data_IF_728089944115
#
_entry.id   IF_728089944115
#
_cell.length_a   1.000
_cell.length_b   1.000
_cell.length_c   1.000
_cell.angle_alpha   90.00
_cell.angle_beta   90.00
_cell.angle_gamma   90.00
#
_symmetry.space_group_name_H-M   'P 1'
#
loop_
_entity.id
_entity.type
_entity.pdbx_description
1 polymer ?
#
# COMPACT_ATOMS: atom_id res chain seq x y z
N UNK A 1 34.33 -5.55 28.15
CA UNK A 1 34.44 -6.45 27.68
C UNK A 1 33.10 -6.66 26.69
N UNK A 2 31.57 -6.10 27.12
CA UNK A 2 30.30 -5.93 26.68
C UNK A 2 30.77 -5.80 24.53
N UNK A 3 31.31 -4.73 24.66
CA UNK A 3 31.47 -3.89 23.68
C UNK A 3 31.61 -5.23 22.41
N UNK A 4 32.69 -5.84 22.28
CA UNK A 4 33.16 -6.94 21.61
C UNK A 4 32.23 -8.00 21.01
N UNK A 5 31.67 -8.29 22.17
CA UNK A 5 30.78 -9.18 21.97
C UNK A 5 29.53 -8.60 21.07
N UNK A 6 28.61 -7.49 20.80
CA UNK A 6 27.71 -6.61 20.93
C UNK A 6 28.35 -6.53 18.89
N UNK A 7 29.48 -6.48 19.12
CA UNK A 7 30.00 -6.46 17.47
C UNK A 7 30.01 -7.85 16.95
N UNK A 8 30.51 -8.82 17.63
CA UNK A 8 30.69 -10.13 16.87
C UNK A 8 28.91 -10.35 17.09
N UNK A 9 27.97 -10.53 17.81
CA UNK A 9 26.54 -10.44 17.52
C UNK A 9 26.24 -9.80 15.90
N UNK A 10 26.32 -8.46 16.14
CA UNK A 10 25.87 -7.81 14.53
C UNK A 10 26.64 -8.41 13.48
N UNK A 11 27.73 -8.71 13.40
CA UNK A 11 28.55 -9.49 12.36
C UNK A 11 27.33 -11.09 11.81
N UNK A 12 27.57 -11.84 13.07
CA UNK A 12 26.89 -13.11 12.74
C UNK A 12 25.44 -12.99 12.03
N UNK A 13 24.53 -11.58 12.58
CA UNK A 13 23.41 -10.67 11.81
C UNK A 13 23.42 -10.89 10.53
N UNK A 14 24.62 -10.18 10.15
CA UNK A 14 24.65 -9.99 8.79
C UNK A 14 25.06 -10.86 7.77
N UNK A 15 25.69 -12.11 8.33
CA UNK A 15 26.13 -13.35 7.33
C UNK A 15 25.02 -14.27 7.39
N UNK A 16 23.88 -14.19 8.59
CA UNK A 16 22.57 -14.81 8.70
C UNK A 16 21.69 -14.46 7.28
N UNK A 17 21.86 -12.86 7.12
CA UNK A 17 20.92 -12.17 6.54
C UNK A 17 21.47 -12.49 5.07
N UNK A 18 22.78 -12.52 4.83
CA UNK A 18 23.21 -12.76 3.37
C UNK A 18 23.05 -14.04 3.15
N UNK A 19 23.62 -14.94 4.13
CA UNK A 19 23.05 -16.50 3.33
C UNK A 19 21.46 -16.61 3.24
N UNK A 20 20.61 -15.57 4.30
CA UNK A 20 19.18 -16.66 3.87
C UNK A 20 19.06 -15.64 2.33
N UNK A 21 19.74 -14.59 1.83
CA UNK A 21 18.97 -13.84 0.57
C UNK A 21 19.65 -14.58 -0.36
N UNK A 22 20.77 -14.83 -0.40
CA UNK A 22 21.42 -16.06 -1.19
C UNK A 22 20.84 -17.74 -1.64
N UNK A 23 20.43 -17.95 -0.06
CA UNK A 23 18.95 -19.12 -0.41
C UNK A 23 18.11 -18.44 -1.16
N UNK A 24 17.59 -17.54 -0.95
CA UNK A 24 16.03 -16.98 -1.78
C UNK A 24 16.60 -17.00 -3.38
N UNK A 25 17.86 -15.79 -3.59
CA UNK A 25 18.04 -16.40 -4.74
C UNK A 25 18.16 -17.63 -5.52
N UNK A 26 18.84 -18.37 -4.86
CA UNK A 26 19.10 -19.85 -5.84
C UNK A 26 17.89 -20.60 -6.01
N UNK A 27 16.66 -20.67 -4.93
CA UNK A 27 15.38 -21.06 -4.84
C UNK A 27 14.47 -20.34 -5.92
N UNK A 28 14.82 -18.73 -6.37
CA UNK A 28 13.55 -18.02 -7.99
C UNK A 28 15.01 -18.81 -8.97
N UNK A 29 16.25 -18.86 -8.89
CA UNK A 29 16.88 -19.22 -10.01
C UNK A 29 16.26 -21.10 -10.66
N UNK A 30 16.34 -21.74 -9.41
CA UNK A 30 15.39 -23.11 -10.08
C UNK A 30 14.35 -23.48 -10.56
N UNK A 31 13.56 -21.57 -10.58
CA UNK A 31 12.70 -21.83 -11.36
C UNK A 31 12.54 -21.61 -12.45
N UNK A 32 13.56 -21.08 -13.37
CA UNK A 32 14.05 -20.84 -14.43
C UNK A 32 14.87 -21.89 -15.51
N UNK A 33 13.69 -22.08 -16.66
CA UNK A 33 14.59 -23.16 -17.31
C UNK A 33 14.76 -22.26 -18.32
N UNK A 34 15.35 -23.47 -19.63
CA UNK A 34 16.28 -22.79 -20.74
C UNK A 34 14.58 -23.40 -21.80
N UNK A 35 13.90 -22.81 -22.16
CA UNK A 35 13.31 -22.87 -23.51
C UNK A 35 13.95 -23.91 -24.33
N UNK A 36 12.95 -25.28 -24.82
CA UNK A 36 13.22 -26.22 -26.01
C UNK A 36 13.55 -25.58 -27.35
N UNK A 37 14.47 -25.57 -27.95
CA UNK A 37 14.34 -25.13 -29.68
C UNK A 37 13.47 -25.49 -30.86
N UNK A 38 12.48 -24.77 -31.26
CA UNK A 38 11.98 -24.61 -32.38
C UNK A 38 12.49 -25.61 -33.09
N UNK A 39 11.93 -26.86 -34.05
CA UNK A 39 12.94 -27.92 -34.43
C UNK A 39 11.70 -27.81 -35.87
N UNK A 40 12.42 -27.15 -37.20
CA UNK A 40 11.87 -27.80 -38.74
C UNK A 40 11.97 -29.05 -38.97
N UNK A 41 11.05 -29.37 -39.36
CA UNK A 41 10.27 -30.72 -39.78
C UNK A 41 11.28 -31.61 -40.63
N UNK A 42 12.43 -31.28 -41.06
CA UNK A 42 13.74 -31.82 -41.80
C UNK A 42 14.78 -32.45 -40.75
N UNK A 43 14.77 -32.12 -39.66
CA UNK A 43 15.47 -32.44 -38.69
C UNK A 43 15.04 -33.10 -37.29
N UNK A 44 14.25 -33.93 -37.24
CA UNK A 44 13.43 -34.43 -36.30
C UNK A 44 14.00 -35.01 -35.33
N UNK A 45 14.79 -36.10 -36.23
CA UNK A 45 15.50 -37.01 -35.39
C UNK A 45 16.42 -36.21 -34.29
N UNK A 46 17.69 -35.24 -34.98
CA UNK A 46 18.10 -34.54 -34.28
C UNK A 46 18.09 -33.60 -33.43
N UNK A 47 16.90 -32.48 -33.54
CA UNK A 47 16.07 -31.94 -32.53
C UNK A 47 15.37 -32.43 -31.23
N UNK A 48 14.82 -34.12 -31.77
CA UNK A 48 14.42 -34.58 -30.61
C UNK A 48 15.36 -34.59 -29.50
N UNK A 49 16.76 -35.18 -29.65
CA UNK A 49 17.79 -35.70 -29.33
C UNK A 49 18.58 -34.20 -28.47
N UNK A 50 18.81 -33.61 -29.25
CA UNK A 50 18.63 -32.09 -28.23
C UNK A 50 17.72 -31.36 -27.47
N UNK A 51 16.41 -31.65 -27.55
CA UNK A 51 15.43 -31.16 -26.50
C UNK A 51 15.25 -31.95 -25.20
N UNK A 52 15.89 -33.50 -25.34
CA UNK A 52 15.65 -34.56 -24.07
C UNK A 52 17.38 -33.90 -23.57
N UNK A 53 18.24 -33.68 -24.43
CA UNK A 53 19.18 -32.74 -23.44
C UNK A 53 18.80 -32.11 -22.27
N UNK A 54 17.94 -31.15 -22.88
CA UNK A 54 17.51 -29.71 -22.64
C UNK A 54 16.60 -29.72 -21.30
N UNK A 55 16.40 -30.97 -21.86
CA UNK A 55 14.96 -30.96 -20.64
C UNK A 55 15.99 -31.89 -19.23
N UNK A 56 16.28 -32.80 -19.24
CA UNK A 56 17.41 -32.97 -18.70
C UNK A 56 18.71 -32.31 -17.80
N UNK A 57 19.48 -31.20 -18.33
CA UNK A 57 20.00 -30.16 -18.32
C UNK A 57 19.05 -29.09 -17.03
N UNK A 58 17.68 -28.76 -17.38
CA UNK A 58 16.78 -27.98 -16.79
C UNK A 58 17.11 -28.71 -14.93
N UNK A 59 16.23 -30.13 -15.38
CA UNK A 59 16.27 -30.54 -14.43
C UNK A 59 17.95 -31.01 -13.07
N UNK A 60 18.83 -30.93 -13.97
CA UNK A 60 19.97 -30.76 -13.18
C UNK A 60 19.97 -29.76 -12.68
N UNK A 61 20.19 -28.46 -13.22
CA UNK A 61 20.30 -27.19 -12.61
C UNK A 61 18.92 -26.97 -11.58
N UNK A 62 17.81 -27.13 -11.75
CA UNK A 62 16.75 -27.40 -11.12
C UNK A 62 16.99 -27.68 -9.25
N UNK A 63 18.00 -28.84 -9.44
CA UNK A 63 18.33 -29.54 -8.11
C UNK A 63 19.26 -28.88 -7.52
N UNK A 64 20.36 -28.43 -8.28
CA UNK A 64 21.79 -28.02 -8.25
C UNK A 64 21.62 -26.09 -7.12
N UNK A 65 20.26 -25.74 -8.00
CA UNK A 65 19.77 -24.54 -7.09
C UNK A 65 19.15 -24.95 -5.54
N UNK A 66 18.39 -25.72 -5.98
CA UNK A 66 17.90 -26.06 -4.78
C UNK A 66 18.54 -26.44 -3.40
N UNK A 67 19.54 -27.42 -3.97
CA UNK A 67 20.84 -28.35 -3.13
C UNK A 67 21.39 -27.05 -2.80
N UNK A 68 21.70 -25.59 -3.35
CA UNK A 68 22.34 -24.69 -3.19
C UNK A 68 21.73 -24.21 -2.00
N UNK A 69 20.13 -23.58 -2.17
CA UNK A 69 19.58 -22.77 -1.34
C UNK A 69 19.43 -23.39 0.02
N UNK A 70 18.96 -24.40 0.00
CA UNK A 70 19.11 -25.38 1.47
C UNK A 70 20.40 -25.63 2.24
N UNK A 71 21.62 -25.56 1.61
CA UNK A 71 22.97 -25.12 2.02
C UNK A 71 22.81 -23.89 2.49
N UNK A 72 22.71 -22.96 2.23
CA UNK A 72 22.85 -21.61 2.55
C UNK A 72 21.75 -20.97 3.46
N UNK A 73 20.57 -21.82 3.47
CA UNK A 73 19.73 -21.47 4.47
C UNK A 73 20.64 -22.41 5.65
N UNK A 74 20.97 -23.57 5.89
CA UNK A 74 21.80 -23.91 7.05
C UNK A 74 22.42 -23.61 7.30
N UNK A 75 23.68 -22.55 6.43
CA UNK A 75 24.32 -21.21 7.10
C UNK A 75 23.87 -20.08 7.57
N UNK A 76 22.41 -20.02 6.99
CA UNK A 76 21.84 -19.26 7.91
C UNK A 76 21.62 -19.22 9.32
N UNK A 77 20.72 -20.86 9.07
CA UNK A 77 20.49 -20.89 10.80
C UNK A 77 21.74 -21.29 11.42
N UNK A 78 23.28 -21.70 11.23
CA UNK A 78 24.49 -21.92 12.09
C UNK A 78 24.67 -20.23 12.21
N UNK A 79 24.53 -19.41 11.48
CA UNK A 79 24.70 -18.12 12.24
C UNK A 79 23.99 -17.72 12.96
N UNK A 80 22.62 -17.49 13.08
CA UNK A 80 21.77 -17.48 13.75
C UNK A 80 22.27 -17.77 15.13
N UNK A 81 22.57 -19.22 15.58
CA UNK A 81 22.89 -19.84 16.38
C UNK A 81 24.23 -19.88 17.05
N UNK A 82 25.34 -19.46 16.30
CA UNK A 82 26.19 -19.28 16.90
C UNK A 82 26.31 -17.41 17.66
N UNK A 83 25.02 -16.61 16.80
CA UNK A 83 25.05 -15.49 17.01
C UNK A 83 24.20 -15.29 18.81
N UNK A 84 23.60 -16.87 18.85
CA UNK A 84 22.83 -16.97 20.24
C UNK A 84 23.45 -17.18 21.24
N UNK A 85 24.78 -18.18 20.88
CA UNK A 85 25.66 -18.81 21.31
C UNK A 85 26.85 -17.40 22.40
N UNK A 86 27.45 -16.56 21.37
CA UNK A 86 27.81 -15.24 21.97
C UNK A 86 26.91 -14.12 22.50
N UNK A 87 25.47 -13.93 22.23
CA UNK A 87 25.31 -13.08 23.23
C UNK A 87 23.52 -13.68 23.72
N UNK A 88 23.65 -14.37 24.47
CA UNK A 88 22.40 -14.56 24.70
C UNK A 88 21.38 -13.98 25.50
N UNK A 89 21.40 -12.95 26.04
CA UNK A 89 20.92 -11.48 26.50
C UNK A 89 20.71 -10.54 25.39
N UNK A 90 20.78 -11.00 24.14
CA UNK A 90 20.00 -10.02 22.97
C UNK A 90 19.06 -10.74 22.75
N UNK A 91 19.06 -12.24 22.48
CA UNK A 91 17.63 -12.96 22.31
C UNK A 91 16.68 -12.65 23.79
N UNK A 92 17.05 -12.82 24.98
CA UNK A 92 16.24 -12.93 25.79
C UNK A 92 15.96 -11.16 25.79
N UNK A 93 15.96 -10.52 25.25
CA UNK A 93 16.07 -8.52 24.98
C UNK A 93 14.59 -8.86 24.01
N UNK A 94 14.80 -9.38 22.51
CA UNK A 94 14.52 -9.62 21.40
C UNK A 94 12.67 -10.70 22.15
N UNK A 95 12.42 -12.12 22.76
CA UNK A 95 12.04 -12.12 23.95
C UNK A 95 11.22 -11.16 24.31
N UNK A 96 11.65 -10.37 25.33
CA UNK A 96 10.63 -9.45 26.04
C UNK A 96 10.23 -8.10 25.53
N UNK A 97 10.86 -8.32 24.37
CA UNK A 97 9.92 -6.97 23.22
C UNK A 97 9.19 -7.77 22.69
N UNK A 98 9.02 -9.20 22.18
CA UNK A 98 8.52 -10.24 21.36
C UNK A 98 7.25 -10.33 22.86
N UNK A 99 7.19 -10.40 23.83
CA UNK A 99 6.37 -10.48 25.01
C UNK A 99 5.57 -9.04 25.09
N UNK A 100 5.83 -7.51 24.92
CA UNK A 100 5.88 -6.75 25.03
C UNK A 100 4.99 -6.61 23.92
N UNK A 101 5.32 -6.69 22.64
CA UNK A 101 4.54 -7.10 21.40
C UNK A 101 3.21 -8.13 21.60
N UNK A 102 3.78 -9.07 22.07
CA UNK A 102 2.49 -10.11 21.80
C UNK A 102 1.42 -9.74 23.49
N UNK A 103 2.03 -8.91 24.84
CA UNK A 103 0.85 -8.60 25.90
C UNK A 103 0.20 -7.09 25.61
N UNK A 104 0.79 -6.18 24.25
CA UNK A 104 -0.07 -5.71 23.63
C UNK A 104 -0.52 -5.99 22.57
N UNK A 105 -0.42 -6.97 22.11
CA UNK A 105 -1.45 -7.95 21.34
C UNK A 105 -2.48 -8.50 22.02
N UNK A 106 -2.43 -8.94 23.19
CA UNK A 106 -2.70 -9.97 23.94
C UNK A 106 -4.07 -9.12 24.77
N UNK A 107 -3.64 -7.73 25.15
CA UNK A 107 -4.18 -6.64 25.72
C UNK A 107 -4.89 -5.89 24.32
N UNK A 108 -4.91 -6.06 23.40
CA UNK A 108 -5.90 -5.68 21.81
C UNK A 108 -6.52 -7.31 21.99
N UNK A 109 -6.47 -8.31 22.10
CA UNK A 109 -7.26 -9.66 21.90
C UNK A 109 -8.17 -9.62 23.11
N UNK A 110 -7.67 -8.77 24.31
CA UNK A 110 -8.93 -9.25 25.49
C UNK A 110 -9.54 -8.12 25.87
N UNK A 111 -9.48 -6.94 24.80
CA UNK A 111 -10.35 -6.16 24.52
C UNK A 111 -11.42 -6.15 23.10
N UNK A 112 -11.24 -7.43 22.61
CA UNK A 112 -12.16 -7.87 21.79
C UNK A 112 -13.31 -8.30 21.78
N UNK A 113 -14.38 -7.31 22.60
CA UNK A 113 -15.52 -7.51 22.07
C UNK A 113 -16.04 -7.49 20.54
N UNK A 114 -16.31 -7.99 19.71
CA UNK A 114 -16.41 -7.38 18.11
C UNK A 114 -16.58 -5.98 17.86
N UNK A 115 -15.37 -5.65 17.96
CA UNK A 115 -15.26 -3.86 17.16
C UNK A 115 -14.67 -4.00 15.79
N UNK A 116 -16.15 -4.07 14.95
CA UNK A 116 -15.99 -4.32 13.43
C UNK A 116 -15.10 -2.67 13.28
N UNK A 117 -14.05 -2.70 12.20
CA UNK A 117 -13.92 -1.53 11.78
C UNK A 117 -14.31 -0.91 11.06
N UNK A 118 -15.70 -0.63 11.18
CA UNK A 118 -16.63 0.01 10.81
C UNK A 118 -16.21 1.66 9.83
N UNK A 119 -15.42 2.10 8.77
CA UNK A 119 -15.25 3.86 8.35
C UNK A 119 -16.57 3.79 7.70
N UNK A 120 -16.76 5.03 7.28
CA UNK A 120 -17.18 6.03 7.14
C UNK A 120 -17.23 5.99 5.44
N UNK A 121 -17.99 6.64 4.32
CA UNK A 121 -18.28 7.39 3.09
C UNK A 121 -19.03 7.97 3.35
N UNK A 122 -18.92 9.40 2.71
CA UNK A 122 -19.47 10.05 2.49
C UNK A 122 -19.93 10.45 1.34
N UNK A 123 -21.82 10.13 0.54
CA UNK A 123 -22.05 10.15 -0.20
C UNK A 123 -23.30 11.17 -0.74
N UNK A 124 -22.52 11.88 -1.80
CA UNK A 124 -24.25 12.50 -2.71
C UNK A 124 -25.14 11.41 -2.96
N UNK A 125 -26.25 12.04 -3.56
CA UNK A 125 -27.70 11.46 -3.93
C UNK A 125 -27.29 10.04 -4.87
N UNK A 126 -26.79 10.53 -6.32
CA UNK A 126 -26.07 9.56 -7.09
C UNK A 126 -25.27 8.39 -6.64
N UNK A 127 -23.84 8.86 -5.64
CA UNK A 127 -22.96 8.23 -5.39
C UNK A 127 -23.61 6.99 -4.66
N UNK A 128 -23.97 7.52 -3.53
CA UNK A 128 -24.90 6.23 -2.89
C UNK A 128 -26.01 5.13 -3.50
N UNK A 129 -26.38 5.47 -4.65
CA UNK A 129 -27.45 5.10 -5.45
C UNK A 129 -26.74 4.19 -6.16
N UNK A 130 -25.57 4.55 -7.06
CA UNK A 130 -24.75 3.84 -7.52
C UNK A 130 -24.13 2.57 -6.71
N UNK A 131 -23.54 2.86 -5.30
CA UNK A 131 -22.53 1.74 -4.60
C UNK A 131 -23.73 0.94 -4.41
N UNK A 132 -24.94 1.10 -3.83
CA UNK A 132 -25.46 0.18 -3.18
C UNK A 132 -25.95 -0.90 -4.65
N UNK A 133 -26.88 0.11 -5.63
CA UNK A 133 -27.10 -0.96 -6.87
C UNK A 133 -25.71 -1.67 -7.27
N UNK A 134 -24.78 -1.25 -7.73
CA UNK A 134 -23.49 -2.38 -8.48
C UNK A 134 -22.45 -2.96 -7.19
N UNK A 135 -22.50 -2.25 -6.01
CA UNK A 135 -21.34 -2.68 -4.92
C UNK A 135 -20.20 -2.24 -5.67
N UNK A 136 -20.18 -1.42 -5.77
CA UNK A 136 -18.68 -0.90 -6.65
C UNK A 136 -18.42 0.73 -5.84
N UNK A 137 -17.53 0.85 -5.06
CA UNK A 137 -16.95 1.97 -4.54
C UNK A 137 -15.72 2.38 -5.41
N UNK A 138 -16.02 3.71 -6.18
CA UNK A 138 -15.07 4.71 -6.95
C UNK A 138 -13.82 5.25 -6.30
N UNK A 139 -12.97 4.67 -6.75
CA UNK A 139 -11.55 5.28 -5.89
C UNK A 139 -10.88 6.40 -6.94
N UNK A 140 -10.86 7.78 -6.85
CA UNK A 140 -10.06 8.34 -7.44
C UNK A 140 -8.44 8.57 -7.58
N UNK A 141 -7.72 8.98 -8.12
CA UNK A 141 -6.70 8.85 -8.53
C UNK A 141 -6.22 10.08 -7.80
N UNK A 142 -4.70 10.07 -7.24
CA UNK A 142 -4.30 10.98 -5.86
C UNK A 142 -4.43 12.16 -6.89
N UNK A 143 -4.18 12.31 -8.09
CA UNK A 143 -4.14 13.97 -9.08
C UNK A 143 -5.55 14.21 -8.78
N UNK A 144 -6.59 13.45 -8.39
CA UNK A 144 -7.81 14.10 -8.71
C UNK A 144 -8.68 14.74 -7.03
N UNK A 145 -7.25 14.40 -5.86
CA UNK A 145 -8.00 15.17 -4.45
C UNK A 145 -8.10 16.54 -4.87
N UNK A 146 -9.20 16.94 -3.63
CA UNK A 146 -9.70 18.33 -4.12
C UNK A 146 -8.89 19.50 -3.33
N UNK A 147 -8.20 18.95 -2.39
CA UNK A 147 -6.97 19.80 -1.78
C UNK A 147 -5.88 20.50 -2.40
N UNK A 148 -5.78 21.58 -2.88
CA UNK A 148 -4.18 22.01 -3.45
C UNK A 148 -3.06 21.25 -2.82
N UNK A 149 -2.95 21.13 -1.55
CA UNK A 149 -1.56 20.86 -0.61
C UNK A 149 -1.91 19.50 -0.29
N UNK A 150 -2.61 18.56 -0.72
CA UNK A 150 -2.62 17.61 -0.47
C UNK A 150 -2.13 16.57 -1.31
N UNK A 151 -1.08 15.46 -0.74
CA UNK A 151 -0.35 14.65 -1.01
C UNK A 151 0.80 15.63 -2.09
N UNK A 152 1.10 17.04 -1.49
CA UNK A 152 2.27 17.39 -2.22
C UNK A 152 3.23 17.88 -1.06
N UNK A 153 4.20 17.14 -0.74
CA UNK A 153 5.14 17.64 -0.44
C UNK A 153 6.12 18.96 -0.86
N UNK A 154 7.01 19.48 0.12
CA UNK A 154 8.05 20.34 -0.48
C UNK A 154 9.38 19.10 -0.21
N UNK A 155 10.04 19.76 -1.56
CA UNK A 155 11.20 19.09 -2.10
C UNK A 155 12.58 20.21 -1.83
N UNK A 156 13.25 19.35 -0.95
CA UNK A 156 14.68 20.60 -1.05
C UNK A 156 15.42 19.56 -1.12
N UNK A 157 16.85 20.07 -1.71
CA UNK A 157 18.18 19.80 -2.11
C UNK A 157 19.04 20.80 -1.04
N UNK A 158 19.61 19.81 -0.53
CA UNK A 158 20.72 20.83 0.67
C UNK A 158 21.80 21.46 -0.16
N UNK A 159 22.53 22.48 0.31
CA UNK A 159 23.20 23.17 -0.53
C UNK A 159 24.96 22.07 -0.24
N UNK A 160 25.03 20.79 0.12
CA UNK A 160 26.03 19.80 0.00
C UNK A 160 26.55 19.05 -1.53
N UNK A 161 27.61 19.87 -1.88
CA UNK A 161 28.40 19.68 -2.71
C UNK A 161 29.05 18.33 -3.18
N UNK A 162 29.38 17.35 -1.62
CA UNK A 162 29.78 16.05 -1.77
C UNK A 162 28.29 15.07 -1.83
N UNK A 163 27.14 15.77 -1.16
CA UNK A 163 26.21 14.67 -1.46
C UNK A 163 25.83 14.91 -2.62
N UNK A 164 25.42 16.34 -3.18
CA UNK A 164 25.43 16.50 -4.72
C UNK A 164 25.92 15.15 -5.68
N UNK A 165 27.19 15.37 -5.49
CA UNK A 165 28.15 14.34 -6.84
C UNK A 165 27.85 13.33 -6.31
N UNK A 166 27.76 12.55 -5.17
CA UNK A 166 27.71 11.02 -4.64
C UNK A 166 26.39 10.82 -5.15
N UNK A 167 24.68 11.55 -5.13
CA UNK A 167 23.62 11.08 -5.76
C UNK A 167 23.75 11.19 -6.89
N UNK A 168 24.23 12.25 -7.87
CA UNK A 168 24.69 12.36 -9.42
C UNK A 168 25.07 10.89 -9.30
N UNK A 169 26.49 10.27 -9.13
CA UNK A 169 26.81 9.05 -9.40
C UNK A 169 25.94 8.23 -8.97
N UNK A 170 25.52 8.17 -7.76
CA UNK A 170 24.51 7.11 -8.01
C UNK A 170 23.66 6.63 -8.81
N UNK A 171 23.15 8.46 -9.53
CA UNK A 171 21.79 8.27 -10.47
C UNK A 171 22.50 7.54 -11.69
N UNK A 172 23.68 8.11 -11.83
CA UNK A 172 24.67 6.96 -13.23
C UNK A 172 24.53 5.80 -12.96
N UNK A 173 24.79 5.26 -12.03
CA UNK A 173 25.04 3.91 -11.48
C UNK A 173 23.58 3.14 -12.17
N UNK A 174 22.55 3.95 -11.59
CA UNK A 174 21.35 2.94 -12.03
C UNK A 174 20.81 2.95 -13.24
N UNK A 175 21.25 4.04 -13.66
CA UNK A 175 21.04 3.75 -15.38
C UNK A 175 22.56 2.78 -16.31
N UNK A 176 23.07 2.40 -15.56
CA UNK A 176 24.52 2.09 -15.95
C UNK A 176 25.39 2.67 -17.03
N UNK A 177 25.14 3.77 -16.39
CA UNK A 177 25.73 4.91 -17.29
C UNK A 177 27.39 5.22 -16.58
N UNK A 178 28.56 5.29 -17.24
CA UNK A 178 29.87 5.09 -16.61
C UNK A 178 30.03 6.94 -16.73
N UNK A 179 30.03 7.58 -15.45
CA UNK A 179 30.54 8.79 -15.22
C UNK A 179 31.77 9.34 -16.05
N UNK A 180 31.64 10.50 -17.14
CA UNK A 180 32.66 11.04 -18.12
C UNK A 180 33.89 11.07 -17.33
N UNK A 181 34.99 10.93 -17.77
CA UNK A 181 36.37 11.19 -16.74
C UNK A 181 36.30 12.41 -16.30
N UNK A 182 35.57 13.42 -16.92
CA UNK A 182 35.69 15.09 -16.88
C UNK A 182 34.21 15.47 -15.38
N UNK A 183 34.10 14.75 -15.27
CA UNK A 183 32.51 15.21 -14.58
C UNK A 183 32.57 16.07 -13.64
N UNK A 184 33.42 16.16 -12.57
CA UNK A 184 33.63 17.24 -11.21
C UNK A 184 33.77 17.92 -11.97
N UNK A 185 34.41 18.94 -13.49
CA UNK A 185 34.50 20.23 -13.99
C UNK A 185 33.51 20.54 -14.21
N UNK A 186 32.50 19.75 -14.78
CA UNK A 186 31.45 19.82 -15.42
C UNK A 186 29.58 20.09 -14.72
N UNK A 187 29.95 19.34 -13.26
CA UNK A 187 28.92 19.78 -12.53
C UNK A 187 28.96 21.51 -12.01
N UNK A 188 27.62 22.05 -11.92
CA UNK A 188 27.28 22.77 -12.10
C UNK A 188 25.89 22.51 -10.79
N UNK A 189 26.62 22.61 -9.65
CA UNK A 189 25.84 22.12 -8.28
C UNK A 189 24.02 23.30 -8.27
N UNK A 190 24.33 24.85 -8.49
CA UNK A 190 22.75 24.35 -8.52
C UNK A 190 22.01 24.21 -9.70
N UNK A 191 22.64 24.26 -10.90
CA UNK A 191 21.42 23.03 -11.95
C UNK A 191 21.08 21.70 -11.49
N UNK A 192 22.15 20.97 -11.04
CA UNK A 192 22.09 19.83 -10.71
C UNK A 192 21.15 20.01 -9.13
N UNK A 193 20.94 20.76 -8.52
CA UNK A 193 20.01 21.06 -7.40
C UNK A 193 18.95 21.01 -8.03
N UNK A 194 18.56 21.70 -8.37
CA UNK A 194 17.05 21.84 -9.43
C UNK A 194 16.78 20.45 -10.47
N UNK A 195 17.34 19.91 -10.72
CA UNK A 195 17.08 19.10 -11.22
C UNK A 195 16.94 17.72 -10.91
N UNK A 196 17.04 18.02 -9.54
CA UNK A 196 17.09 16.69 -8.80
C UNK A 196 15.60 17.17 -7.98
N UNK A 197 15.13 18.30 -7.72
CA UNK A 197 13.81 18.68 -7.17
C UNK A 197 12.79 18.49 -8.40
N UNK A 198 13.39 19.04 -9.31
CA UNK A 198 12.26 18.24 -10.61
C UNK A 198 12.06 16.94 -11.04
N UNK A 199 13.30 16.33 -10.99
CA UNK A 199 13.32 15.02 -11.13
C UNK A 199 12.02 14.12 -9.86
N UNK A 200 12.51 14.47 -8.86
CA UNK A 200 11.51 13.93 -7.92
C UNK A 200 9.93 14.74 -7.56
N UNK A 201 10.01 15.75 -8.02
CA UNK A 201 8.36 16.25 -8.17
C UNK A 201 8.10 15.48 -9.70
N UNK A 202 8.41 15.16 -10.60
CA UNK A 202 7.86 14.60 -11.91
C UNK A 202 7.31 13.09 -11.08
N UNK A 203 8.59 12.47 -10.34
CA UNK A 203 8.45 11.11 -10.14
C UNK A 203 7.44 11.55 -9.09
N UNK A 204 7.03 11.64 -8.54
CA UNK A 204 5.84 12.15 -7.47
C UNK A 204 3.96 11.93 -8.01
N UNK A 205 4.25 13.03 -9.37
CA UNK A 205 3.47 13.54 -10.07
C UNK A 205 3.02 12.34 -10.92
N UNK A 206 4.55 11.19 -11.56
CA UNK A 206 3.23 9.89 -11.66
C UNK A 206 3.08 9.23 -10.98
N UNK A 207 3.49 8.72 -9.68
CA UNK A 207 2.60 8.23 -8.65
C UNK A 207 1.64 8.49 -8.35
N UNK A 208 1.37 9.90 -8.50
CA UNK A 208 -0.13 10.57 -8.04
C UNK A 208 -1.39 10.44 -9.06
N UNK A 209 -0.58 10.00 -10.65
CA UNK A 209 -1.42 10.01 -11.60
C UNK A 209 -1.58 8.34 -11.95
N UNK A 210 -0.89 7.27 -11.31
CA UNK A 210 -0.78 6.39 -11.36
C UNK A 210 -1.88 5.48 -10.50
N UNK A 211 -1.70 6.15 -8.97
CA UNK A 211 -2.05 5.76 -7.58
C UNK A 211 -3.10 6.13 -7.48
N UNK A 212 -4.06 5.08 -7.04
CA UNK A 212 -5.43 5.65 -6.25
C UNK A 212 -5.21 5.50 -4.72
N UNK A 213 -6.75 6.40 -3.90
CA UNK A 213 -6.77 7.27 -2.89
C UNK A 213 -7.87 7.03 -2.63
N UNK A 214 -7.99 5.64 -1.33
CA UNK A 214 -9.20 5.61 -0.75
C UNK A 214 -9.35 6.47 0.52
N UNK A 215 -10.25 7.19 1.02
CA UNK A 215 -10.54 7.93 1.90
C UNK A 215 -11.79 8.02 2.20
N UNK A 216 -12.04 7.79 3.63
CA UNK A 216 -12.98 7.45 4.57
C UNK A 216 -12.59 8.02 5.96
N UNK A 217 -13.96 8.14 6.80
CA UNK A 217 -14.02 8.65 8.32
C UNK A 217 -14.14 8.05 9.16
N UNK A 218 -13.81 7.73 10.34
CA UNK A 218 -13.95 7.21 11.50
C UNK A 218 -15.53 7.34 11.65
N UNK A 219 -16.31 8.62 11.41
CA UNK A 219 -17.34 8.91 12.12
C UNK A 219 -18.76 9.23 10.95
N UNK A 220 -19.90 9.04 11.40
CA UNK A 220 -20.62 9.24 10.69
C UNK A 220 -21.06 10.78 11.15
N UNK A 221 -21.17 11.10 11.96
CA UNK A 221 -22.14 12.38 13.11
C UNK A 221 -20.79 13.26 12.55
N UNK A 222 -20.77 13.82 11.78
CA UNK A 222 -19.84 15.37 11.68
C UNK A 222 -20.52 15.86 10.29
N UNK A 223 -21.34 17.78 11.40
CA UNK A 223 -22.21 18.21 10.79
C UNK A 223 -22.02 19.04 9.07
N UNK A 224 -19.88 19.21 9.68
CA UNK A 224 -19.85 19.69 8.48
C UNK A 224 -19.57 18.59 7.00
N UNK A 225 -18.84 17.70 7.59
CA UNK A 225 -18.55 16.47 6.66
C UNK A 225 -19.91 16.01 5.73
N UNK A 226 -21.27 16.51 6.36
CA UNK A 226 -22.38 16.04 5.81
C UNK A 226 -22.52 17.53 4.57
N UNK A 227 -22.64 18.60 5.67
CA UNK A 227 -23.29 19.81 4.51
C UNK A 227 -22.03 19.62 3.08
N UNK A 228 -20.41 19.06 3.08
CA UNK A 228 -19.53 19.01 2.04
C UNK A 228 -19.56 18.39 1.11
N UNK A 229 -19.74 16.61 1.92
CA UNK A 229 -19.52 15.48 1.08
C UNK A 229 -20.65 14.74 0.89
N UNK A 230 -22.06 15.40 1.13
CA UNK A 230 -23.45 14.97 1.17
C UNK A 230 -24.63 15.58 0.44
N UNK A 231 -24.17 16.40 -0.83
CA UNK A 231 -24.98 17.22 -1.20
C UNK A 231 -26.16 18.20 -0.36
N UNK A 232 -25.22 19.04 0.92
CA UNK A 232 -25.76 20.11 1.66
C UNK A 232 -27.09 18.87 2.31
N UNK A 233 -26.60 17.62 3.27
CA UNK A 233 -27.51 16.81 3.84
C UNK A 233 -28.55 15.72 3.05
N UNK A 234 -28.56 16.18 1.86
CA UNK A 234 -29.30 15.31 0.88
C UNK A 234 -29.30 14.13 0.54
N UNK A 235 -27.72 14.03 0.85
CA UNK A 235 -26.94 12.80 0.55
C UNK A 235 -27.05 11.50 1.37
N UNK A 236 -26.17 10.62 1.47
CA UNK A 236 -26.25 9.34 2.42
C UNK A 236 -24.75 8.74 2.89
N UNK A 237 -24.22 8.67 4.19
CA UNK A 237 -23.24 7.71 4.64
C UNK A 237 -23.26 6.61 4.27
N UNK A 238 -22.63 6.02 4.04
CA UNK A 238 -22.14 4.29 3.98
C UNK A 238 -20.97 3.58 5.04
N UNK A 239 -21.65 3.03 5.87
CA UNK A 239 -20.90 2.48 7.40
C UNK A 239 -20.16 1.12 6.56
N UNK A 240 -18.94 0.94 6.44
CA UNK A 240 -17.92 -0.15 5.87
C UNK A 240 -17.23 -1.01 6.73
N UNK A 241 -17.21 -2.19 6.44
CA UNK A 241 -16.46 -2.92 7.77
C UNK A 241 -14.76 -3.29 6.93
N UNK A 242 -13.92 -2.74 6.81
CA UNK A 242 -12.92 -2.58 5.66
C UNK A 242 -12.28 -4.37 6.07
N UNK A 243 -12.49 -4.99 7.20
CA UNK A 243 -11.99 -5.96 7.76
C UNK A 243 -12.48 -7.05 6.66
N UNK A 244 -13.80 -6.49 6.12
CA UNK A 244 -14.77 -7.52 5.29
C UNK A 244 -14.76 -7.19 3.73
N UNK A 245 -14.19 -6.29 3.20
CA UNK A 245 -14.88 -5.98 1.72
C UNK A 245 -14.06 -7.04 0.63
N UNK A 246 -13.13 -7.49 0.60
CA UNK A 246 -13.12 -8.24 -0.07
C UNK A 246 -13.65 -10.34 0.57
N UNK A 247 -14.52 -11.10 -0.39
CA UNK A 247 -14.43 -11.79 -0.31
C UNK A 247 -13.64 -13.08 0.64
N UNK A 248 -13.94 -14.18 1.56
CA UNK A 248 -13.01 -15.14 1.89
C UNK A 248 -12.41 -15.74 1.31
N UNK A 249 -12.61 -15.83 0.06
CA UNK A 249 -11.56 -16.85 -1.35
C UNK A 249 -10.35 -16.10 -1.47
N UNK A 250 -8.85 -16.59 -0.83
CA UNK A 250 -7.71 -16.28 -1.53
C UNK A 250 -7.42 -14.76 -0.91
N UNK A 251 -8.29 -14.51 0.05
CA UNK A 251 -7.38 -12.65 0.38
C UNK A 251 -6.22 -12.06 0.06
N UNK A 252 -6.36 -11.27 -1.71
CA UNK A 252 -5.31 -10.46 -1.38
C UNK A 252 -5.01 -9.94 -0.36
N UNK A 253 -3.80 -9.55 -0.25
CA UNK A 253 -3.48 -8.83 0.76
C UNK A 253 -4.30 -7.78 1.78
N UNK A 254 -4.63 -7.96 3.09
CA UNK A 254 -5.85 -7.20 3.33
C UNK A 254 -5.46 -5.68 2.93
N UNK A 255 -6.85 -4.97 2.73
CA UNK A 255 -6.97 -3.59 2.99
C UNK A 255 -6.66 -2.65 3.61
N UNK A 256 -5.44 -2.27 4.15
CA UNK A 256 -4.58 -1.93 5.20
C UNK A 256 -5.86 0.06 4.79
N UNK A 257 -5.96 0.28 6.47
CA UNK A 257 -6.41 1.80 6.52
C UNK A 257 -5.60 2.46 7.43
N UNK A 258 -5.13 3.21 7.28
CA UNK A 258 -4.02 4.18 8.27
C UNK A 258 -4.97 5.37 8.58
N UNK A 259 -4.67 5.48 9.71
CA UNK A 259 -5.31 7.17 10.10
C UNK A 259 -4.22 8.37 10.07
N UNK A 260 -4.79 9.44 9.29
CA UNK A 260 -4.69 10.39 8.56
C UNK A 260 -3.71 11.60 9.51
N UNK A 261 -3.11 11.60 9.47
CA UNK A 261 -1.50 12.47 10.64
C UNK A 261 -1.77 14.19 10.43
N UNK A 262 -2.77 14.54 11.33
CA UNK A 262 -2.56 16.00 11.01
C UNK A 262 -1.37 16.76 11.47
N UNK A 263 -1.15 17.87 10.24
CA UNK A 263 0.18 18.40 10.44
C UNK A 263 -0.29 20.13 10.06
N UNK A 264 0.48 20.90 10.66
CA UNK A 264 0.17 22.84 10.28
C UNK A 264 1.44 22.54 8.82
N UNK A 265 2.27 21.95 9.09
CA UNK A 265 3.44 22.19 7.94
C UNK A 265 3.33 21.03 6.87
N UNK A 266 3.45 21.49 5.49
CA UNK A 266 3.64 20.17 4.40
C UNK A 266 4.98 19.88 5.03
N UNK A 267 5.11 18.40 4.56
CA UNK A 267 6.54 17.54 4.87
C UNK A 267 7.57 18.41 3.99
N UNK A 268 8.52 18.39 4.49
CA UNK A 268 9.78 18.22 3.54
C UNK A 268 10.77 17.19 3.25
N UNK A 269 10.69 17.27 1.94
CA UNK A 269 11.78 15.94 1.72
C UNK A 269 13.09 15.93 0.74
N UNK A 270 14.17 15.79 1.78
CA UNK A 270 15.36 15.96 0.82
C UNK A 270 15.60 15.00 0.04
N UNK A 271 15.86 15.31 -1.29
CA UNK A 271 15.80 14.62 -2.20
C UNK A 271 17.25 13.49 -2.27
N UNK A 272 18.20 14.11 -1.71
CA UNK A 272 19.70 13.63 -1.51
C UNK A 272 19.81 12.54 -0.31
N UNK A 273 18.31 12.52 0.37
CA UNK A 273 18.18 11.47 1.78
C UNK A 273 18.13 10.06 0.61
N UNK A 274 18.93 9.18 1.32
CA UNK A 274 18.64 7.64 1.45
C UNK A 274 17.38 6.92 1.87
N UNK A 275 16.86 7.76 2.78
CA UNK A 275 15.67 7.67 3.31
C UNK A 275 14.13 8.53 2.55
N UNK A 276 14.60 8.82 1.26
CA UNK A 276 13.89 9.86 0.72
C UNK A 276 12.40 8.87 0.18
N UNK A 277 12.55 7.71 -0.01
CA UNK A 277 11.54 6.85 -0.11
C UNK A 277 10.78 6.49 1.13
N UNK A 278 11.16 6.43 2.31
CA UNK A 278 10.64 6.19 3.27
C UNK A 278 9.66 7.63 3.78
N UNK A 279 10.31 8.68 3.21
CA UNK A 279 9.66 9.95 3.62
C UNK A 279 8.19 10.11 2.88
N UNK A 280 8.28 9.76 1.40
CA UNK A 280 7.59 9.50 0.66
C UNK A 280 6.26 8.82 0.68
N UNK A 281 6.29 7.93 1.47
CA UNK A 281 5.37 7.15 1.57
C UNK A 281 4.70 7.67 3.40
N UNK A 282 5.05 8.86 3.67
CA UNK A 282 4.07 9.26 4.62
C UNK A 282 3.36 10.42 4.02
N UNK A 283 3.70 10.74 3.02
CA UNK A 283 2.93 11.61 2.31
C UNK A 283 1.43 11.45 1.78
N UNK A 284 1.09 10.98 1.57
CA UNK A 284 -0.53 10.56 1.60
C UNK A 284 -1.17 10.26 2.82
N UNK A 285 -0.45 10.25 3.85
CA UNK A 285 -1.23 10.03 5.44
C UNK A 285 -1.14 11.20 6.31
N UNK A 286 -0.48 12.25 5.43
CA UNK A 286 -0.30 13.86 6.57
C UNK A 286 -1.49 14.88 5.46
N UNK A 287 -2.07 15.19 5.98
CA UNK A 287 -2.86 16.38 5.58
C UNK A 287 -2.78 18.03 6.71
N UNK A 288 -3.54 18.84 6.28
CA UNK A 288 -3.64 20.20 6.91
C UNK A 288 -4.15 19.61 8.03
N UNK A 289 -4.06 20.18 9.53
CA UNK A 289 -4.71 20.49 10.84
C UNK A 289 -5.99 20.57 10.78
N UNK A 290 -6.27 21.83 9.30
CA UNK A 290 -7.75 21.94 9.43
C UNK A 290 -8.47 21.07 9.63
N UNK A 291 -8.50 20.18 8.41
CA UNK A 291 -9.01 19.13 8.35
C UNK A 291 -8.73 17.79 9.67
N UNK A 292 -8.64 18.35 10.70
CA UNK A 292 -8.61 17.06 11.51
C UNK A 292 -9.69 16.65 11.95
N UNK A 293 -10.88 17.49 12.01
CA UNK A 293 -12.60 17.06 12.12
C UNK A 293 -12.80 15.92 11.42
N UNK A 294 -12.28 15.57 10.52
CA UNK A 294 -12.74 14.27 9.47
C UNK A 294 -12.79 13.34 9.99
N UNK A 295 -11.49 13.51 11.02
CA UNK A 295 -11.01 11.66 11.25
C UNK A 295 -10.93 10.88 10.12
N UNK A 296 -9.95 11.20 9.46
CA UNK A 296 -9.84 10.53 8.15
C UNK A 296 -8.85 9.54 8.14
N UNK A 297 -9.30 8.39 7.32
CA UNK A 297 -8.63 7.00 7.27
C UNK A 297 -8.83 6.97 5.50
N UNK A 298 -7.33 6.35 5.28
CA UNK A 298 -6.65 6.21 4.03
C UNK A 298 -5.83 5.15 3.37
N UNK A 299 -6.22 4.69 2.61
CA UNK A 299 -5.74 3.22 1.73
C UNK A 299 -4.69 4.04 0.44
N UNK A 300 -3.74 4.15 0.16
CA UNK A 300 -2.82 4.06 -0.75
C UNK A 300 -2.97 2.70 -1.70
N UNK A 301 -3.51 2.78 -3.31
CA UNK A 301 -3.77 1.69 -4.21
C UNK A 301 -3.07 1.89 -5.36
N UNK A 302 -1.99 1.63 -5.81
CA UNK A 302 -1.46 1.53 -6.78
C UNK A 302 -1.68 0.93 -7.96
N UNK A 303 -1.55 1.42 -9.01
CA UNK A 303 -1.93 0.66 -10.34
C UNK A 303 -1.67 -0.60 -10.47
N UNK A 304 -0.24 -1.37 -9.67
CA UNK A 304 0.00 -2.74 -9.77
C UNK A 304 -1.12 -3.23 -8.80
N UNK A 305 -1.73 -2.74 -8.25
CA UNK A 305 -2.21 -3.74 -7.23
C UNK A 305 -3.76 -3.80 -7.54
N UNK A 306 -4.14 -2.51 -8.10
CA UNK A 306 -5.25 -2.48 -8.45
C UNK A 306 -5.66 -3.50 -9.96
N UNK A 307 -4.59 -3.53 -10.91
CA UNK A 307 -4.95 -4.44 -11.95
C UNK A 307 -4.45 -6.27 -11.25
N UNK A 308 -4.16 -5.94 -10.32
CA UNK A 308 -3.98 -7.21 -9.59
C UNK A 308 -5.29 -8.03 -9.03
N UNK A 309 -6.26 -6.65 -8.87
CA UNK A 309 -7.46 -7.16 -8.37
C UNK A 309 -8.82 -7.00 -9.37
N UNK A 310 -8.00 -6.60 -10.64
CA UNK A 310 -9.14 -6.71 -11.89
C UNK A 310 -8.96 -7.95 -12.27
N UNK A 311 -7.78 -8.04 -12.14
CA UNK A 311 -7.77 -9.91 -12.76
C UNK A 311 -8.23 -11.36 -12.11
N UNK A 312 -8.91 -10.74 -10.71
CA UNK A 312 -10.01 -11.42 -9.73
C UNK A 312 -11.01 -10.96 -9.94
N UNK A 313 -11.41 -10.03 -10.41
CA UNK A 313 -13.04 -9.06 -11.04
C UNK A 313 -13.16 -8.79 -9.62
N UNK A 314 -12.44 -7.93 -8.78
CA UNK A 314 -12.34 -7.59 -7.61
C UNK A 314 -12.42 -5.81 -7.61
N UNK A 315 -11.82 -5.78 -8.69
CA UNK A 315 -11.88 -4.36 -9.25
C UNK A 315 -12.01 -3.89 -10.76
N UNK A 316 -12.55 -2.73 -11.50
CA UNK A 316 -12.27 -2.34 -12.76
C UNK A 316 -12.37 -1.29 -12.98
N UNK A 317 -11.59 -0.82 -13.80
CA UNK A 317 -11.40 0.34 -14.81
C UNK A 317 -12.80 0.43 -15.08
N UNK A 318 -13.38 2.32 -15.40
CA UNK A 318 -14.37 2.58 -16.26
C UNK A 318 -14.54 4.04 -16.15
N UNK A 319 -15.50 4.52 -17.19
CA UNK A 319 -15.67 6.09 -17.32
C UNK A 319 -16.11 6.19 -16.16
N UNK A 320 -16.05 7.72 -15.25
CA UNK A 320 -17.26 8.64 -14.42
C UNK A 320 -16.74 9.85 -14.44
N UNK A 321 -18.02 10.36 -15.09
CA UNK A 321 -18.23 11.83 -16.06
C UNK A 321 -17.10 12.40 -17.22
N UNK A 322 -16.65 11.50 -17.90
CA UNK A 322 -15.20 11.34 -19.02
C UNK A 322 -14.08 11.54 -18.13
N UNK A 323 -14.10 10.79 -17.38
CA UNK A 323 -13.04 10.62 -17.30
C UNK A 323 -12.80 8.72 -16.20
N UNK A 324 -11.52 8.01 -16.52
CA UNK A 324 -10.88 6.79 -16.23
C UNK A 324 -11.26 7.36 -14.62
N UNK A 325 -11.49 5.83 -14.09
CA UNK A 325 -11.43 6.03 -12.91
C UNK A 325 -11.67 4.40 -12.66
N UNK A 326 -11.38 3.84 -11.33
CA UNK A 326 -10.58 2.96 -10.51
C UNK A 326 -12.17 2.48 -10.03
N UNK A 327 -12.62 1.51 -9.77
CA UNK A 327 -14.01 0.79 -9.05
C UNK A 327 -13.76 -0.34 -8.56
N UNK A 328 -13.68 -0.23 -7.04
CA UNK A 328 -13.79 -1.73 -6.38
C UNK A 328 -14.83 -2.01 -6.06
N UNK A 329 -14.73 -3.09 -6.58
CA UNK A 329 -15.95 -3.97 -5.82
C UNK A 329 -16.30 -4.89 -4.27
N UNK A 330 -17.21 -4.26 -3.34
CA UNK A 330 -17.17 -4.37 -2.02
C UNK A 330 -17.89 -5.72 -2.00
N UNK A 331 -17.77 -6.58 -0.97
CA UNK A 331 -18.69 -7.72 -0.40
C UNK A 331 -19.48 -7.25 -0.31
N UNK A 332 -20.88 -7.96 -0.56
CA UNK A 332 -22.09 -7.31 0.55
C UNK A 332 -22.27 -7.36 1.53
N UNK A 333 -21.79 -8.66 2.03
CA UNK A 333 -21.28 -8.12 3.57
C UNK A 333 -20.21 -7.20 4.33
N UNK A 334 -19.90 -6.66 3.80
CA UNK A 334 -18.68 -5.76 4.20
C UNK A 334 -19.70 -4.21 4.40
N UNK A 335 -20.73 -4.14 4.22
CA UNK A 335 -21.81 -3.01 4.22
C UNK A 335 -22.69 -2.98 5.55
N UNK A 336 -22.64 -2.43 6.11
CA UNK A 336 -23.23 -2.56 7.67
C UNK A 336 -24.31 -1.58 8.20
N UNK A 337 -24.34 -0.45 7.38
CA UNK A 337 -25.17 0.60 7.24
C UNK A 337 -25.12 1.44 6.73
N UNK A 338 -26.74 2.27 6.29
CA UNK A 338 -26.47 3.41 5.33
C UNK A 338 -27.50 4.31 6.19
N UNK A 339 -26.90 5.97 6.40
CA UNK A 339 -27.53 6.47 7.28
C UNK A 339 -28.01 7.57 6.19
N UNK A 340 -29.15 7.62 5.72
CA UNK A 340 -30.07 9.50 5.27
C UNK A 340 -29.14 9.94 5.98
N UNK A 341 -29.07 11.60 5.42
CA UNK A 341 -29.07 13.16 6.31
C UNK A 341 -30.13 13.54 6.66
N UNK A 342 -29.73 15.05 7.17
CA UNK A 342 -30.92 15.19 7.42
C UNK A 342 -32.10 16.17 6.14
N UNK A 343 -31.76 16.13 5.32
CA UNK A 343 -32.60 16.70 4.28
C UNK A 343 -32.65 15.50 2.76
N UNK A 344 -32.74 14.71 2.93
CA UNK A 344 -32.42 13.12 2.01
C UNK A 344 -34.25 13.05 1.92
N UNK A 345 -34.78 13.65 0.99
CA UNK A 345 -36.15 13.38 0.32
C UNK A 345 -36.36 12.25 -0.09
N UNK A 346 -37.54 12.00 -0.04
CA UNK A 346 -38.72 10.65 -0.01
C UNK A 346 -38.23 9.72 -1.06
N UNK A 347 -38.04 10.27 -2.28
CA UNK A 347 -37.66 9.57 -3.20
C UNK A 347 -35.94 8.87 -3.04
N UNK A 348 -35.22 9.54 -2.77
CA UNK A 348 -33.53 8.71 -2.62
C UNK A 348 -34.62 7.79 -1.33
N UNK A 349 -34.56 7.87 -0.52
CA UNK A 349 -34.95 6.97 0.85
C UNK A 349 -35.86 6.05 0.20
N UNK A 350 -36.37 5.47 -0.69
CA UNK A 350 -37.56 4.56 -1.51
C UNK A 350 -36.98 3.78 -2.40
N UNK A 351 -36.18 4.53 -2.87
CA UNK A 351 -34.85 3.88 -3.71
C UNK A 351 -34.00 2.94 -3.26
N UNK A 352 -33.58 3.54 -1.94
CA UNK A 352 -32.25 2.75 -1.12
C UNK A 352 -33.26 1.64 -0.55
N UNK A 353 -34.49 1.77 0.34
CA UNK A 353 -35.37 1.11 0.63
C UNK A 353 -35.41 -0.11 -0.63
N UNK A 354 -35.88 0.53 -1.48
CA UNK A 354 -36.21 -1.05 -2.87
C UNK A 354 -34.40 -1.92 -3.32
N UNK A 355 -33.44 -1.03 -3.39
CA UNK A 355 -32.50 -1.73 -3.36
C UNK A 355 -31.82 -2.49 -2.46
N UNK A 356 -32.52 -2.18 -1.10
CA UNK A 356 -31.79 -3.49 0.16
C UNK A 356 -32.85 -4.79 0.06
N UNK A 357 -34.35 -4.32 -0.61
CA UNK A 357 -34.66 -5.96 -0.55
C UNK A 357 -33.96 -6.95 -1.24
N UNK A 358 -33.04 -6.68 -1.80
CA UNK A 358 -32.53 -7.86 -2.62
C UNK A 358 -31.21 -8.33 -1.11
N UNK A 359 -31.82 -9.88 -1.18
CA UNK A 359 -31.29 -10.94 -0.20
C UNK A 359 -29.69 -10.45 0.31
N UNK A 360 -28.73 -10.14 -0.18
CA UNK A 360 -27.52 -9.96 -0.27
C UNK A 360 -27.21 -8.98 0.54
N UNK A 361 -28.03 -7.52 0.71
CA UNK A 361 -28.32 -6.43 1.36
C UNK A 361 -29.20 -6.25 2.29
N UNK A 362 -30.29 -7.00 2.87
CA UNK A 362 -31.20 -6.96 4.05
C UNK A 362 -30.39 -6.64 5.04
N UNK A 363 -29.36 -7.46 5.78
CA UNK A 363 -28.69 -7.03 6.51
C UNK A 363 -27.89 -5.40 7.07
N UNK A 364 -28.16 -4.77 6.02
CA UNK A 364 -27.97 -3.37 5.63
C UNK A 364 -28.86 -2.64 7.03
N UNK A 365 -28.34 -1.95 7.95
CA UNK A 365 -29.28 -1.03 8.90
C UNK A 365 -29.23 0.08 8.05
N UNK A 366 -30.69 0.54 8.54
CA UNK A 366 -30.77 1.86 7.93
C UNK A 366 -31.19 2.82 9.06
N UNK A 367 -30.37 4.21 9.13
CA UNK A 367 -30.58 5.03 9.95
C UNK A 367 -30.55 6.62 9.57
N UNK A 368 -31.03 7.30 10.21
CA UNK A 368 -31.88 8.56 9.82
C UNK A 368 -30.98 9.50 10.71
N UNK A 369 -30.05 10.79 10.28
CA UNK A 369 -30.00 11.74 10.93
C UNK A 369 -30.87 12.66 11.50
N UNK A 370 -31.12 12.96 12.79
CA UNK A 370 -31.97 13.87 13.20
C UNK A 370 -31.45 15.23 13.93
N UNK A 371 -31.74 15.97 13.90
CA UNK A 371 -31.03 17.35 14.73
C UNK A 371 -30.90 16.92 15.77
N UNK A 372 -29.88 17.81 16.73
CA UNK A 372 -29.50 17.48 18.06
C UNK A 372 -29.82 19.01 18.18
N UNK A 373 -29.30 18.82 19.97
CA UNK A 373 -29.67 19.95 21.08
C UNK A 373 -28.02 20.75 20.75
N UNK A 374 -27.15 20.12 20.39
CA UNK A 374 -25.48 19.96 20.29
C UNK A 374 -25.06 20.16 18.65
N UNK A 375 -23.94 20.88 18.68
CA UNK A 375 -23.53 20.78 16.76
C UNK A 375 -23.24 19.15 16.57
N UNK A 376 -24.11 18.47 16.81
CA UNK A 376 -24.05 17.17 16.09
C UNK A 376 -25.13 17.12 15.73
N UNK A 377 -24.76 15.51 14.93
CA UNK A 377 -26.27 14.66 14.78
C UNK A 377 -27.01 13.96 15.44
N UNK A 378 -27.83 13.55 15.69
CA UNK A 378 -28.71 12.15 16.05
C UNK A 378 -29.15 11.64 15.37
N UNK A 379 -28.14 9.88 15.05
CA UNK A 379 -28.14 9.00 13.93
C UNK A 379 -29.47 7.74 14.81
N UNK A 380 -30.70 7.99 13.89
CA UNK A 380 -31.25 6.57 14.80
C UNK A 380 -31.61 5.88 13.54
#
# INVERSE_FOLDING_TARGET
>A
MSDKRGLISIIWLIFAIIFFLLGCYHLQASKNNISPYPIPSSEMQVGGIINQHVVKLNKLNTRQNQMAAYGYFGAAATACFSMYLVSPGIFKKFEKRKELIMAGSEKAKTQSTANVNVLYKYCGQRGIEIILRTLELKLPYISDVNDPYECSPIFNCPDDKTAIEEYYLFRLKLKGITPPADYRQKIKHDEMREKFIDGAKESLKSVNETSSLLSVSKTANNPVMWAHYTEQHKGAVIGIDFDNVFPDTNRPSKLVMHPIKPSKKRLKINVLSEFMLGELKKVPFTKSIDWKYEGEFRSVLPVEFMEGLRQIELARLGDYDGKDAWFLKLNPASIKEVVFGLDTGSDLKSKIRKLIERPDLQHIKLRQAEESETYTLNLR
#
